data_IF_010714611455
#
_entry.id   IF_010714611455
#
_cell.length_a   1.000
_cell.length_b   1.000
_cell.length_c   1.000
_cell.angle_alpha   90.00
_cell.angle_beta   90.00
_cell.angle_gamma   90.00
#
_symmetry.space_group_name_H-M   'P 1'
#
loop_
_entity.id
_entity.type
_entity.pdbx_description
1 polymer ?
#
# COMPACT_ATOMS: atom_id res chain seq x y z
N UNK A 1 11.97 -34.67 -14.58
CA UNK A 1 12.24 -33.18 -13.70
C UNK A 1 11.21 -32.19 -13.33
N UNK A 2 11.30 -32.29 -12.64
CA UNK A 2 9.95 -31.21 -11.92
C UNK A 2 10.13 -30.35 -11.62
N UNK A 3 8.89 -28.75 -12.48
CA UNK A 3 9.16 -27.30 -12.56
C UNK A 3 8.96 -27.23 -11.38
N UNK A 4 10.43 -25.98 -10.73
CA UNK A 4 10.76 -24.84 -9.84
C UNK A 4 10.22 -23.96 -10.40
N UNK A 5 9.15 -23.23 -10.46
CA UNK A 5 8.79 -22.20 -11.65
C UNK A 5 7.77 -21.45 -10.46
N UNK A 6 7.91 -21.93 -9.18
CA UNK A 6 6.84 -21.52 -7.85
C UNK A 6 7.14 -19.97 -7.31
N UNK A 7 8.50 -20.09 -6.63
CA UNK A 7 8.85 -19.14 -5.44
C UNK A 7 9.05 -17.74 -6.03
N UNK A 8 9.72 -17.63 -7.45
CA UNK A 8 9.78 -16.22 -7.82
C UNK A 8 9.01 -15.48 -8.22
N UNK A 9 8.05 -16.43 -8.91
CA UNK A 9 6.71 -15.57 -9.67
C UNK A 9 5.97 -14.94 -8.11
N UNK A 10 5.62 -15.57 -7.14
CA UNK A 10 5.09 -15.24 -5.95
C UNK A 10 5.40 -14.27 -5.55
N UNK A 11 6.60 -13.41 -5.26
CA UNK A 11 7.18 -12.36 -4.68
C UNK A 11 6.85 -10.69 -5.81
N UNK A 12 7.24 -11.01 -7.02
CA UNK A 12 6.82 -10.09 -8.09
C UNK A 12 5.36 -9.98 -8.79
N UNK A 13 4.44 -11.05 -8.16
CA UNK A 13 3.10 -10.81 -8.71
C UNK A 13 2.75 -10.57 -6.53
N UNK A 14 3.41 -10.68 -5.57
CA UNK A 14 3.14 -9.85 -4.30
C UNK A 14 3.17 -8.54 -3.76
N UNK A 15 3.71 -8.02 -4.86
CA UNK A 15 3.75 -6.46 -4.82
C UNK A 15 2.92 -5.95 -6.40
N UNK A 16 1.39 -6.83 -6.28
CA UNK A 16 0.68 -6.09 -7.15
C UNK A 16 -0.24 -5.18 -7.00
N UNK A 17 -0.01 -3.88 -7.74
CA UNK A 17 0.33 -2.86 -7.33
C UNK A 17 -0.44 -2.13 -6.08
N UNK A 18 0.75 -1.77 -5.20
CA UNK A 18 0.44 -1.09 -4.18
C UNK A 18 -1.17 0.68 -4.19
N UNK A 19 -1.03 0.43 -5.67
CA UNK A 19 -2.10 1.67 -6.20
C UNK A 19 -3.10 0.68 -6.12
N UNK A 20 -3.77 -0.35 -6.43
CA UNK A 20 -4.78 -1.29 -6.15
C UNK A 20 -5.11 -1.62 -4.41
N UNK A 21 -4.64 -0.95 -3.68
CA UNK A 21 -4.93 -1.21 -2.61
C UNK A 21 -5.04 0.10 -1.61
N UNK A 22 -5.16 1.18 -2.22
CA UNK A 22 -5.18 2.97 -2.10
C UNK A 22 -6.81 2.89 -2.30
N UNK A 23 -7.72 2.22 -2.73
CA UNK A 23 -9.20 1.96 -3.11
C UNK A 23 -9.60 1.40 -1.88
N UNK A 24 -8.90 0.26 -1.66
CA UNK A 24 -9.64 -0.98 -0.63
C UNK A 24 -9.43 -0.12 0.57
N UNK A 25 -7.75 0.14 1.23
CA UNK A 25 -7.55 1.57 2.35
C UNK A 25 -8.67 2.40 2.64
N UNK A 26 -8.93 3.32 1.02
CA UNK A 26 -9.97 3.98 1.42
C UNK A 26 -11.52 3.92 1.94
N UNK A 27 -11.62 2.61 1.81
CA UNK A 27 -13.17 1.95 1.80
C UNK A 27 -13.36 1.27 3.22
N UNK A 28 -11.72 1.00 3.67
CA UNK A 28 -11.12 0.51 4.99
C UNK A 28 -12.32 1.84 6.24
N UNK A 29 -11.62 2.67 5.85
CA UNK A 29 -11.22 3.99 6.75
C UNK A 29 -12.81 4.64 6.48
N UNK A 30 -13.66 5.02 5.72
CA UNK A 30 -14.95 4.96 5.69
C UNK A 30 -15.78 4.00 6.29
N UNK A 31 -15.79 3.02 6.12
CA UNK A 31 -16.33 2.14 6.99
C UNK A 31 -16.06 1.94 8.35
N UNK A 32 -14.83 2.29 8.90
CA UNK A 32 -14.29 3.02 10.38
C UNK A 32 -15.08 4.44 10.88
N UNK A 33 -15.09 4.91 10.00
CA UNK A 33 -15.69 6.21 10.29
C UNK A 33 -17.02 6.21 10.30
N UNK A 34 -17.74 5.21 9.68
CA UNK A 34 -19.29 5.11 9.64
C UNK A 34 -19.93 4.13 10.76
N UNK A 35 -18.80 3.16 11.42
CA UNK A 35 -19.20 2.63 12.61
C UNK A 35 -19.02 3.41 13.57
N UNK A 36 -17.92 4.56 13.75
CA UNK A 36 -18.30 5.59 14.72
C UNK A 36 -19.16 6.17 14.93
N UNK A 37 -19.37 6.68 13.94
CA UNK A 37 -21.11 7.52 13.75
C UNK A 37 -22.20 6.31 14.51
N UNK A 38 -22.45 5.31 13.58
CA UNK A 38 -23.27 4.72 14.18
C UNK A 38 -23.21 4.53 15.93
N UNK A 39 -22.06 4.21 16.31
CA UNK A 39 -21.85 3.94 17.38
C UNK A 39 -22.41 5.15 18.91
N UNK A 40 -21.86 6.12 18.09
CA UNK A 40 -22.52 7.33 18.70
C UNK A 40 -23.82 8.20 18.59
N UNK A 41 -24.73 7.71 17.67
CA UNK A 41 -26.00 7.76 17.32
C UNK A 41 -26.62 6.88 18.39
N UNK A 42 -26.68 5.33 18.57
CA UNK A 42 -27.17 4.49 19.47
C UNK A 42 -26.65 4.54 20.83
N UNK A 43 -25.54 5.54 21.22
CA UNK A 43 -25.22 6.14 22.57
C UNK A 43 -26.42 7.20 23.56
N UNK A 44 -26.82 8.22 22.36
CA UNK A 44 -27.72 9.19 22.49
C UNK A 44 -29.23 8.36 22.21
N UNK A 45 -29.48 7.28 21.56
CA UNK A 45 -30.58 6.66 21.80
C UNK A 45 -30.79 6.22 22.81
N UNK A 46 -30.29 5.65 23.29
CA UNK A 46 -29.96 4.80 24.42
C UNK A 46 -30.18 5.68 25.42
N UNK A 47 -29.62 6.72 25.51
CA UNK A 47 -29.66 7.58 27.01
C UNK A 47 -28.24 7.33 27.36
N UNK A 48 -27.09 7.06 26.77
CA UNK A 48 -25.63 6.68 27.58
C UNK A 48 -25.46 8.36 27.22
N UNK A 49 -25.82 8.59 26.30
CA UNK A 49 -25.03 10.27 26.33
C UNK A 49 -25.87 11.21 25.92
N UNK A 50 -25.65 12.27 26.41
CA UNK A 50 -26.33 13.87 26.34
C UNK A 50 -26.47 14.65 25.22
N UNK A 51 -25.69 14.76 24.82
CA UNK A 51 -24.58 15.25 23.61
C UNK A 51 -23.79 14.43 22.49
N UNK A 52 -25.18 14.60 21.19
CA UNK A 52 -24.03 13.69 20.13
C UNK A 52 -22.41 14.03 19.57
N UNK A 53 -22.46 15.32 19.92
CA UNK A 53 -20.94 16.05 19.64
C UNK A 53 -20.00 15.71 20.23
N UNK A 54 -20.42 15.42 21.26
CA UNK A 54 -19.19 15.02 22.58
C UNK A 54 -19.09 13.74 22.41
N UNK A 55 -20.45 12.90 22.49
CA UNK A 55 -19.97 11.64 22.44
C UNK A 55 -18.98 11.44 21.03
N UNK A 56 -19.21 11.93 19.81
CA UNK A 56 -18.51 11.57 18.51
C UNK A 56 -17.55 11.89 18.82
N UNK A 57 -16.86 13.00 19.64
CA UNK A 57 -15.47 13.29 19.75
C UNK A 57 -15.00 12.31 20.52
N UNK A 58 -15.72 11.83 21.55
CA UNK A 58 -14.92 11.04 22.36
C UNK A 58 -14.57 9.41 21.67
N UNK A 59 -15.88 9.58 20.52
CA UNK A 59 -15.58 7.81 20.26
C UNK A 59 -14.35 8.17 18.94
N UNK A 60 -14.53 8.85 18.84
CA UNK A 60 -13.17 9.42 17.39
C UNK A 60 -12.04 9.43 18.15
N UNK A 61 -11.81 10.11 19.24
CA UNK A 61 -10.44 9.99 20.55
C UNK A 61 -9.87 8.83 20.33
N UNK A 62 -11.03 7.99 20.77
CA UNK A 62 -10.88 6.41 21.31
C UNK A 62 -10.32 5.67 20.11
N UNK A 63 -11.20 5.90 18.84
CA UNK A 63 -11.11 5.06 17.84
C UNK A 63 -10.21 5.53 16.51
N UNK A 64 -10.13 7.04 16.78
CA UNK A 64 -10.10 7.55 15.00
C UNK A 64 -8.62 8.31 15.47
N UNK A 65 -8.29 8.43 16.61
CA UNK A 65 -6.93 9.39 16.82
C UNK A 65 -5.87 9.19 15.23
N UNK A 66 -4.89 9.99 15.12
CA UNK A 66 -4.31 10.65 14.08
C UNK A 66 -2.95 10.19 14.96
N UNK A 67 -2.95 10.72 15.96
CA UNK A 67 -1.55 10.91 16.26
C UNK A 67 -1.14 9.47 17.23
N UNK A 68 -1.65 9.04 17.67
CA UNK A 68 -1.25 7.63 17.95
C UNK A 68 -1.06 6.43 17.56
N UNK A 69 -0.42 5.45 17.97
CA UNK A 69 -0.16 4.20 17.50
C UNK A 69 -1.41 3.31 17.13
N UNK A 70 -2.24 3.87 16.90
CA UNK A 70 -4.09 3.70 16.60
C UNK A 70 -4.05 2.65 15.03
N UNK A 71 -4.70 2.08 14.90
CA UNK A 71 -4.77 1.24 13.84
C UNK A 71 -5.41 2.31 12.73
N UNK A 72 -6.00 3.18 12.61
CA UNK A 72 -6.22 3.97 11.60
C UNK A 72 -5.31 4.73 11.06
N UNK A 73 -4.65 5.58 12.40
CA UNK A 73 -3.06 6.21 11.66
C UNK A 73 -2.48 5.09 10.48
N UNK A 74 -2.09 4.04 11.19
CA UNK A 74 -1.39 3.17 10.37
C UNK A 74 -1.95 2.71 8.63
N UNK A 75 -3.41 2.61 8.79
CA UNK A 75 -4.13 2.88 7.39
C UNK A 75 -3.86 4.10 6.65
N UNK A 76 -3.88 5.10 7.33
CA UNK A 76 -3.79 6.51 6.75
C UNK A 76 -2.73 6.74 6.04
N UNK A 77 -1.12 6.35 6.79
CA UNK A 77 -0.10 6.20 6.39
C UNK A 77 -0.36 5.43 5.16
N UNK A 78 -0.20 3.89 5.27
CA UNK A 78 -0.54 2.84 3.89
C UNK A 78 -1.22 3.67 3.09
N UNK A 79 -2.19 4.07 2.98
CA UNK A 79 -2.70 4.76 2.02
C UNK A 79 -2.20 5.84 1.42
N UNK A 80 -1.32 6.69 1.71
CA UNK A 80 -0.59 7.84 1.56
C UNK A 80 0.29 6.77 0.80
N UNK A 81 1.51 5.96 1.35
CA UNK A 81 2.33 5.52 0.66
C UNK A 81 2.14 4.92 -0.63
N UNK A 82 0.49 3.90 -0.81
CA UNK A 82 0.00 3.86 -2.11
C UNK A 82 0.06 4.52 -3.03
N UNK A 83 -0.76 5.93 -2.43
CA UNK A 83 -0.33 6.99 -3.03
C UNK A 83 0.47 7.53 -3.78
N UNK A 84 1.63 8.04 -3.05
CA UNK A 84 2.92 8.24 -3.51
C UNK A 84 3.38 7.09 -4.81
N UNK A 85 3.75 6.09 -4.32
CA UNK A 85 3.89 4.70 -5.21
C UNK A 85 3.25 5.36 -6.71
N UNK A 86 2.09 5.65 -6.63
CA UNK A 86 1.37 5.54 -7.64
C UNK A 86 1.49 6.91 -8.45
N UNK A 87 1.83 8.38 -7.67
CA UNK A 87 2.19 9.08 -8.11
C UNK A 87 3.29 9.07 -9.11
N UNK A 88 4.30 8.50 -8.75
CA UNK A 88 5.85 8.01 -9.03
C UNK A 88 6.13 7.17 -9.65
N UNK A 89 4.50 6.48 -9.87
CA UNK A 89 5.55 4.88 -10.77
C UNK A 89 4.97 5.65 -12.40
N UNK A 90 5.80 6.07 -13.26
CA UNK A 90 5.88 6.50 -14.48
C UNK A 90 5.79 5.75 -15.48
N UNK A 91 6.13 4.49 -15.02
CA UNK A 91 6.12 3.28 -16.21
C UNK A 91 5.20 1.80 -15.46
N UNK A 92 4.26 1.52 -16.26
CA UNK A 92 3.44 0.30 -15.72
C UNK A 92 4.18 -1.01 -16.27
N UNK A 93 4.81 -1.42 -15.50
CA UNK A 93 5.46 -2.74 -15.48
C UNK A 93 6.46 -3.50 -15.02
N UNK A 94 6.74 -4.76 -14.91
CA UNK A 94 7.16 -5.47 -13.66
C UNK A 94 8.74 -5.40 -14.28
N UNK A 95 9.52 -5.06 -13.35
CA UNK A 95 11.27 -5.14 -13.46
C UNK A 95 11.62 -6.84 -12.60
N UNK A 96 12.42 -7.65 -13.57
CA UNK A 96 12.77 -8.54 -13.45
C UNK A 96 14.20 -8.99 -13.53
N UNK A 97 14.77 -9.69 -12.67
CA UNK A 97 16.31 -9.83 -12.26
C UNK A 97 16.24 -11.23 -13.10
N UNK A 98 16.93 -11.47 -13.94
CA UNK A 98 17.33 -13.32 -13.77
C UNK A 98 18.33 -14.04 -13.26
N UNK A 99 17.89 -15.01 -12.94
CA UNK A 99 18.44 -16.08 -11.92
C UNK A 99 20.19 -15.74 -11.42
N UNK A 100 20.62 -15.10 -12.53
CA UNK A 100 22.35 -15.21 -12.46
C UNK A 100 21.99 -13.78 -11.88
N UNK A 101 21.16 -12.77 -11.90
CA UNK A 101 21.36 -11.55 -11.27
C UNK A 101 22.28 -10.42 -12.21
N UNK A 102 22.53 -11.08 -13.96
CA UNK A 102 23.46 -10.29 -14.48
C UNK A 102 22.52 -9.76 -15.63
N UNK A 103 21.13 -9.61 -15.76
CA UNK A 103 20.08 -9.52 -16.61
C UNK A 103 19.04 -8.56 -15.73
N UNK A 104 18.75 -7.40 -15.95
CA UNK A 104 17.35 -6.91 -15.74
C UNK A 104 16.54 -6.76 -17.11
N UNK A 105 15.60 -7.41 -16.84
CA UNK A 105 14.00 -7.54 -17.90
C UNK A 105 13.18 -6.38 -17.60
N UNK A 106 13.14 -5.71 -17.98
CA UNK A 106 11.91 -4.99 -18.07
C UNK A 106 10.43 -5.51 -18.99
N UNK A 107 9.18 -5.62 -18.63
CA UNK A 107 7.55 -6.25 -19.38
C UNK A 107 6.89 -5.05 -18.91
N UNK A 108 6.78 -4.29 -19.96
CA UNK A 108 5.61 -3.19 -20.57
C UNK A 108 4.31 -3.51 -20.83
N UNK A 109 3.37 -3.09 -20.29
CA UNK A 109 2.15 -4.00 -20.13
C UNK A 109 1.80 -4.08 -21.76
N UNK A 110 2.74 -3.66 -22.76
CA UNK A 110 2.67 -3.93 -24.24
C UNK A 110 3.73 -4.99 -24.31
N UNK A 111 3.70 -5.87 -25.30
CA UNK A 111 4.63 -7.35 -25.34
C UNK A 111 6.27 -7.02 -25.04
N UNK A 112 6.53 -5.88 -25.51
CA UNK A 112 7.75 -5.15 -25.60
C UNK A 112 8.43 -5.87 -24.21
N UNK A 113 10.02 -6.27 -24.53
CA UNK A 113 10.12 -7.08 -23.57
C UNK A 113 12.01 -6.39 -23.49
N UNK A 114 12.05 -5.84 -22.68
CA UNK A 114 13.45 -4.72 -23.03
C UNK A 114 14.86 -5.92 -21.89
N UNK A 115 15.80 -6.39 -22.64
CA UNK A 115 16.95 -6.61 -21.74
C UNK A 115 18.05 -5.58 -21.25
N UNK A 116 18.53 -5.04 -20.51
CA UNK A 116 19.01 -4.56 -19.86
C UNK A 116 20.47 -5.30 -18.95
N UNK A 117 21.92 -5.16 -19.63
CA UNK A 117 22.98 -6.40 -19.21
C UNK A 117 23.42 -5.08 -18.27
N UNK A 118 23.83 -5.72 -17.08
CA UNK A 118 24.34 -5.60 -15.41
C UNK A 118 25.55 -4.87 -16.15
N UNK A 119 26.12 -3.89 -16.53
CA UNK A 119 27.20 -3.67 -16.41
C UNK A 119 28.38 -2.96 -15.01
N UNK A 120 27.94 -3.06 -14.12
CA UNK A 120 28.28 -2.82 -12.62
C UNK A 120 28.98 -3.69 -12.32
N UNK A 121 30.41 -3.75 -12.41
CA UNK A 121 31.20 -4.63 -11.99
C UNK A 121 32.90 -3.51 -12.36
N UNK A 122 33.19 -2.52 -13.09
CA UNK A 122 34.30 -2.47 -13.60
C UNK A 122 34.24 -0.26 -13.72
N UNK A 123 33.01 -0.15 -13.75
CA UNK A 123 32.66 2.02 -14.11
C UNK A 123 32.94 2.82 -13.15
N UNK A 124 33.02 2.14 -11.47
CA UNK A 124 32.98 3.23 -11.08
C UNK A 124 34.59 3.87 -10.43
N UNK A 125 35.51 2.93 -11.11
CA UNK A 125 37.17 3.17 -10.73
C UNK A 125 37.87 4.17 -11.39
N UNK A 126 36.48 5.20 -12.15
CA UNK A 126 37.51 6.05 -12.67
C UNK A 126 37.54 7.70 -12.70
N UNK A 127 36.62 7.75 -11.67
CA UNK A 127 36.17 9.19 -10.85
C UNK A 127 36.92 8.74 -9.18
N UNK A 128 38.00 9.01 -9.18
CA UNK A 128 38.76 9.20 -7.65
C UNK A 128 40.33 10.07 -8.00
#
# INVERSE_FOLDING_TARGET
>A
MGIRQDVTSSNAQKLSEAAAFTPKLSALIKMGQLLVAERTLLAVELDEADVPAHALEEMQDRFMTKDARSPISWLLKLRAYGKAVKDNTTSLGYIMWSDDNEILSYKSRGDQHFDFPNHSRNSWSRIA
#
